data_IF_488924453068
#
_entry.id   IF_488924453068
#
_cell.length_a   1.000
_cell.length_b   1.000
_cell.length_c   1.000
_cell.angle_alpha   90.00
_cell.angle_beta   90.00
_cell.angle_gamma   90.00
#
_symmetry.space_group_name_H-M   'P 1'
#
loop_
_entity.id
_entity.type
_entity.pdbx_description
1 polymer ?
#
# COMPACT_ATOMS: atom_id res chain seq x y z
N UNK A 1 -15.19 2.24 8.59
CA UNK A 1 -14.04 3.07 8.51
C UNK A 1 -13.07 2.78 7.36
N UNK A 2 -13.14 3.55 6.48
CA UNK A 2 -12.75 3.65 5.29
C UNK A 2 -10.74 4.30 5.17
N UNK A 3 -10.06 3.18 4.99
CA UNK A 3 -8.71 3.83 4.92
C UNK A 3 -8.50 3.83 3.27
N UNK A 4 -7.99 5.30 2.29
CA UNK A 4 -7.49 5.58 1.53
C UNK A 4 -5.86 5.42 1.63
N UNK A 5 -5.49 4.18 0.84
CA UNK A 5 -3.88 4.07 1.45
C UNK A 5 -2.58 3.90 -0.21
N UNK A 6 -3.07 5.63 -0.02
CA UNK A 6 -1.81 5.89 -1.54
C UNK A 6 -0.77 5.10 -1.37
N UNK A 7 -0.05 4.18 -1.71
CA UNK A 7 1.21 3.10 -1.46
C UNK A 7 2.06 2.94 -3.18
N UNK A 8 3.38 2.67 -2.88
CA UNK A 8 3.98 2.02 -3.88
C UNK A 8 4.42 0.32 -3.48
N UNK A 9 4.25 -0.68 -3.99
CA UNK A 9 4.96 -1.94 -3.94
C UNK A 9 6.18 -2.36 -3.23
N UNK A 10 7.00 -1.30 -3.98
CA UNK A 10 8.83 -0.70 -3.89
C UNK A 10 9.14 -0.13 -2.58
N UNK A 11 7.77 0.06 -1.59
CA UNK A 11 8.02 0.95 0.16
C UNK A 11 8.54 0.86 0.55
N UNK A 12 9.56 0.58 1.65
CA UNK A 12 9.52 0.01 2.87
C UNK A 12 8.67 0.36 3.92
N UNK A 13 8.48 1.69 4.00
CA UNK A 13 7.48 2.27 5.26
C UNK A 13 5.76 1.96 4.32
N UNK A 14 5.37 1.61 3.63
CA UNK A 14 4.08 1.03 2.83
C UNK A 14 3.47 -0.34 3.72
N UNK A 15 4.41 -1.19 3.42
CA UNK A 15 4.47 -2.40 3.69
C UNK A 15 4.65 -2.19 5.68
N UNK A 16 5.34 -1.88 6.50
CA UNK A 16 4.82 -1.66 7.71
C UNK A 16 3.81 -0.94 7.94
N UNK A 17 3.09 -0.09 7.31
CA UNK A 17 2.41 0.81 7.49
C UNK A 17 0.77 -0.22 7.17
N UNK A 18 0.82 -0.72 6.38
CA UNK A 18 -0.34 -1.21 6.10
C UNK A 18 -0.54 -2.93 7.06
N UNK A 19 0.79 -3.42 7.06
CA UNK A 19 0.35 -4.29 8.22
C UNK A 19 0.16 -3.83 9.76
N UNK A 20 0.72 -2.71 10.29
CA UNK A 20 0.56 -2.05 11.59
C UNK A 20 -1.30 -1.92 11.27
N UNK A 21 -1.67 -1.52 10.14
CA UNK A 21 -3.30 -0.55 10.48
C UNK A 21 -3.77 -2.11 10.44
N UNK A 22 -3.69 -3.37 9.59
CA UNK A 22 -4.24 -4.57 9.40
C UNK A 22 -3.71 -5.24 10.55
N UNK A 23 -2.94 -5.32 11.79
CA UNK A 23 -2.80 -5.59 13.04
C UNK A 23 -3.93 -4.75 13.82
N UNK A 24 -3.90 -3.40 14.21
CA UNK A 24 -4.55 -3.34 14.58
C UNK A 24 -6.16 -3.32 14.34
N UNK A 25 -6.80 -3.37 13.46
CA UNK A 25 -7.58 -3.85 12.66
C UNK A 25 -8.57 -5.13 13.40
N UNK A 26 -7.31 -6.28 13.05
CA UNK A 26 -7.69 -7.41 13.79
C UNK A 26 -7.57 -7.52 15.74
N UNK A 27 -6.83 -6.88 15.97
CA UNK A 27 -6.60 -6.57 17.64
C UNK A 27 -7.77 -6.20 18.25
N UNK A 28 -8.68 -5.56 17.75
CA UNK A 28 -9.76 -4.17 18.26
C UNK A 28 -10.62 -4.82 17.46
N UNK A 29 -11.29 -5.53 16.85
CA UNK A 29 -12.35 -5.95 15.86
C UNK A 29 -13.41 -4.74 15.11
N UNK A 30 -11.85 -3.86 14.79
CA UNK A 30 -12.24 -2.56 13.88
C UNK A 30 -12.75 -2.99 12.24
N UNK A 31 -13.80 -2.92 12.17
CA UNK A 31 -14.62 -2.46 10.50
C UNK A 31 -13.90 -1.66 9.65
N UNK A 32 -12.61 -2.01 9.10
CA UNK A 32 -11.76 -1.75 8.31
C UNK A 32 -11.64 -1.85 6.63
N UNK A 33 -12.14 -1.13 5.77
CA UNK A 33 -11.79 -0.99 4.55
C UNK A 33 -10.91 -0.53 4.32
N UNK A 34 -9.83 -0.79 3.54
CA UNK A 34 -8.32 -0.47 2.96
C UNK A 34 -8.47 -0.17 1.33
N UNK A 35 -8.81 1.03 0.80
CA UNK A 35 -8.37 1.29 -0.58
C UNK A 35 -7.56 1.82 -1.41
N UNK A 36 -6.64 0.68 -1.40
CA UNK A 36 -5.11 1.07 -2.30
C UNK A 36 -5.35 1.93 -3.31
N UNK A 37 -4.50 2.96 -3.12
CA UNK A 37 -4.35 4.38 -4.33
C UNK A 37 -2.57 4.12 -4.71
N UNK A 38 -2.50 3.82 -5.78
CA UNK A 38 -1.20 3.41 -6.52
C UNK A 38 -1.07 4.52 -6.97
N UNK A 39 1.04 4.64 -6.47
CA UNK A 39 1.98 5.66 -6.26
C UNK A 39 2.99 5.57 -6.69
N UNK A 40 3.71 5.45 -8.08
CA UNK A 40 5.17 4.62 -8.38
C UNK A 40 6.20 5.74 -7.87
N UNK A 41 7.02 5.50 -7.39
CA UNK A 41 7.99 6.20 -6.36
C UNK A 41 9.18 6.61 -8.05
N UNK A 42 9.08 5.33 -8.79
CA UNK A 42 10.15 5.57 -9.74
C UNK A 42 8.96 5.30 -11.36
N UNK A 43 9.11 5.91 -12.23
CA UNK A 43 7.88 6.03 -13.03
C UNK A 43 8.85 6.07 -14.56
N UNK A 44 9.09 5.01 -15.55
CA UNK A 44 9.37 4.68 -16.85
C UNK A 44 9.44 5.97 -17.40
N UNK A 45 10.44 6.60 -18.37
CA UNK A 45 11.71 5.69 -18.34
C UNK A 45 12.86 6.41 -17.72
N UNK A 46 12.89 6.82 -16.51
CA UNK A 46 13.62 7.41 -15.33
C UNK A 46 14.59 6.01 -14.69
N UNK A 47 15.22 6.48 -14.80
CA UNK A 47 16.25 5.46 -14.13
C UNK A 47 16.25 4.14 -12.84
N UNK A 48 16.41 3.11 -12.37
CA UNK A 48 16.06 2.77 -11.20
C UNK A 48 17.37 3.12 -10.34
N UNK A 49 16.68 2.88 -9.03
CA UNK A 49 17.42 3.32 -8.03
C UNK A 49 18.08 2.07 -7.77
N UNK A 50 19.28 1.50 -7.39
CA UNK A 50 20.23 1.02 -6.30
C UNK A 50 19.60 1.19 -5.10
N UNK A 51 18.91 0.38 -3.81
CA UNK A 51 18.16 0.71 -2.82
C UNK A 51 19.52 -0.20 -1.92
N UNK A 52 19.93 -1.49 -2.46
CA UNK A 52 20.46 -2.08 -1.70
C UNK A 52 22.25 -1.36 -1.05
N UNK A 53 22.70 -1.40 -2.22
CA UNK A 53 24.23 -0.81 -1.96
C UNK A 53 24.23 0.17 -1.28
N UNK A 54 22.77 1.30 -1.33
CA UNK A 54 23.10 2.44 -0.77
C UNK A 54 22.92 2.97 0.57
N UNK A 55 23.98 3.25 0.93
CA UNK A 55 24.38 3.09 2.57
C UNK A 55 23.68 4.24 3.40
N UNK A 56 22.81 5.18 2.84
CA UNK A 56 21.83 6.06 3.30
C UNK A 56 20.44 5.71 3.44
N UNK A 57 20.31 4.70 2.42
CA UNK A 57 18.82 4.38 2.71
C UNK A 57 18.91 3.24 3.60
N UNK A 58 19.67 2.66 3.54
CA UNK A 58 19.70 0.98 4.64
C UNK A 58 20.27 2.32 6.07
N UNK A 59 20.48 2.84 6.26
CA UNK A 59 20.99 3.61 7.34
C UNK A 59 19.23 3.80 7.90
N UNK A 60 18.33 4.91 6.97
CA UNK A 60 17.32 5.24 7.10
C UNK A 60 16.22 4.21 7.24
N UNK A 61 16.33 3.08 6.77
CA UNK A 61 15.38 2.08 6.72
C UNK A 61 15.95 1.07 8.20
N UNK A 62 16.72 1.65 9.04
CA UNK A 62 16.81 0.94 10.66
C UNK A 62 15.56 1.17 11.32
N UNK A 63 14.88 2.41 10.93
CA UNK A 63 13.77 2.79 12.07
C UNK A 63 12.85 1.80 11.67
N UNK A 64 12.50 1.44 10.70
CA UNK A 64 11.08 -0.22 10.38
C UNK A 64 11.84 -1.38 11.49
N UNK A 65 12.93 -1.19 11.91
CA UNK A 65 13.06 -2.91 12.66
C UNK A 65 12.55 -3.07 13.31
N UNK A 66 11.95 -1.91 14.40
CA UNK A 66 11.34 -2.18 15.95
C UNK A 66 10.02 -2.80 15.38
N UNK A 67 9.40 -1.76 14.66
CA UNK A 67 7.82 -1.88 14.21
C UNK A 67 7.84 -3.34 13.47
N UNK A 68 8.81 -3.79 12.45
CA UNK A 68 8.84 -4.67 12.00
C UNK A 68 8.54 -6.20 12.52
N UNK A 69 9.45 -6.41 14.12
CA UNK A 69 9.52 -6.74 15.21
C UNK A 69 8.59 -7.33 15.71
N UNK A 70 7.78 -5.88 16.28
CA UNK A 70 6.50 -5.82 16.86
C UNK A 70 5.54 -6.71 16.57
N UNK A 71 5.42 -6.26 14.78
CA UNK A 71 4.36 -6.87 14.35
C UNK A 71 4.56 -8.26 13.88
N UNK A 72 5.59 -9.00 14.04
CA UNK A 72 6.28 -10.08 13.44
C UNK A 72 6.53 -10.02 12.02
N UNK A 73 6.83 -9.30 11.30
CA UNK A 73 7.07 -9.04 9.83
C UNK A 73 8.79 -9.29 9.44
N UNK A 74 8.66 -10.51 9.17
CA UNK A 74 10.36 -10.74 8.55
C UNK A 74 10.65 -10.27 6.86
N UNK A 75 10.37 -9.10 6.92
CA UNK A 75 10.74 -8.59 5.50
C UNK A 75 12.43 -7.48 6.02
N UNK A 76 12.77 -7.50 4.54
CA UNK A 76 14.22 -7.07 4.09
C UNK A 76 14.46 -5.12 3.83
N UNK A 77 14.85 -4.93 4.41
CA UNK A 77 14.87 -3.26 4.34
C UNK A 77 16.42 -2.69 4.15
N UNK A 78 16.88 -2.96 2.75
CA UNK A 78 16.15 -2.97 1.34
C UNK A 78 16.10 -4.46 1.10
N UNK A 79 15.77 -5.05 -0.02
CA UNK A 79 15.35 -6.23 -0.08
C UNK A 79 16.83 -6.52 -1.50
N UNK A 80 17.61 -7.55 -1.83
CA UNK A 80 18.39 -7.88 -2.36
C UNK A 80 17.76 -8.02 -3.88
N UNK A 81 16.91 -7.22 -4.35
CA UNK A 81 16.52 -7.05 -5.77
C UNK A 81 17.14 -5.63 -6.38
N UNK A 82 18.23 -5.95 -7.37
CA UNK A 82 19.08 -4.67 -7.61
C UNK A 82 18.90 -4.93 -9.49
N UNK A 83 18.97 -3.48 -10.03
CA UNK A 83 18.12 -2.49 -9.16
C UNK A 83 16.55 -2.81 -9.28
N UNK A 84 16.56 -2.08 -7.81
CA UNK A 84 14.69 -1.66 -7.40
C UNK A 84 14.16 -1.58 -8.41
N UNK A 85 12.74 -2.75 -8.92
CA UNK A 85 11.84 -2.92 -9.74
C UNK A 85 11.12 -1.19 -9.78
N UNK A 86 10.15 -1.35 -11.54
CA UNK A 86 9.26 -0.47 -11.33
C UNK A 86 7.97 -1.38 -10.78
N UNK A 87 7.19 -0.73 -10.14
CA UNK A 87 5.78 -0.84 -9.68
C UNK A 87 4.92 -1.00 -10.70
N UNK A 88 4.81 -0.87 -11.92
CA UNK A 88 3.91 -0.49 -12.69
C UNK A 88 3.68 -2.05 -12.88
N UNK A 89 3.90 -2.49 -13.33
CA UNK A 89 3.27 -4.27 -13.75
C UNK A 89 2.48 -4.49 -12.65
N UNK A 90 2.66 -4.71 -11.32
CA UNK A 90 2.47 -5.55 -10.41
C UNK A 90 1.01 -4.60 -9.69
N UNK A 91 1.25 -3.13 -10.49
CA UNK A 91 0.27 -2.45 -10.56
C UNK A 91 -0.89 -2.57 -10.96
N UNK A 92 -0.61 -3.21 -12.58
CA UNK A 92 -1.25 -3.38 -13.89
C UNK A 92 -1.82 -4.76 -12.89
N UNK A 93 -1.07 -5.69 -12.71
CA UNK A 93 -2.02 -6.99 -11.95
C UNK A 93 -2.50 -7.09 -10.93
N UNK A 94 -2.63 -5.80 -9.54
CA UNK A 94 -3.34 -5.26 -8.92
C UNK A 94 -5.11 -4.61 -9.56
N UNK A 95 -4.99 -3.54 -10.24
CA UNK A 95 -6.46 -3.67 -11.36
C UNK A 95 -6.86 -5.01 -11.84
N UNK A 96 -5.89 -6.34 -12.30
CA UNK A 96 -6.90 -6.96 -12.58
C UNK A 96 -7.37 -7.78 -11.38
N UNK A 97 -6.90 -7.90 -10.49
CA UNK A 97 -7.05 -8.57 -8.74
C UNK A 97 -8.70 -7.76 -8.19
N UNK A 98 -8.22 -6.69 -8.12
CA UNK A 98 -9.54 -5.91 -8.10
C UNK A 98 -11.06 -5.81 -8.33
N UNK A 99 -10.37 -6.06 -9.89
CA UNK A 99 -11.76 -6.62 -11.01
C UNK A 99 -12.24 -7.90 -10.24
N UNK A 100 -11.39 -9.15 -10.12
CA UNK A 100 -11.62 -10.10 -9.31
C UNK A 100 -11.88 -10.19 -7.88
N UNK A 101 -12.46 -9.21 -7.23
CA UNK A 101 -12.35 -9.30 -5.44
C UNK A 101 -11.09 -10.01 -5.15
N UNK A 102 -9.92 -9.58 -5.85
CA UNK A 102 -8.90 -10.30 -4.92
C UNK A 102 -7.98 -8.90 -4.11
N UNK A 103 -8.00 -7.63 -4.77
CA UNK A 103 -7.06 -6.69 -4.91
C UNK A 103 -6.25 -6.95 -3.61
N UNK A 104 -6.74 -7.49 -2.32
CA UNK A 104 -5.90 -7.08 -0.90
C UNK A 104 -5.23 -8.12 -0.97
N UNK A 105 -5.35 -9.40 -1.55
CA UNK A 105 -4.97 -10.42 -1.35
C UNK A 105 -4.11 -10.37 -2.11
N UNK A 106 -3.87 -10.09 -3.41
CA UNK A 106 -2.86 -9.99 -4.20
C UNK A 106 -2.03 -8.53 -3.47
N UNK A 107 -1.93 -7.48 -3.63
CA UNK A 107 -1.50 -6.55 -2.85
C UNK A 107 -0.56 -7.38 -1.44
N UNK A 108 -1.12 -8.09 -0.99
CA UNK A 108 -0.11 -8.08 0.26
C UNK A 108 0.85 -9.33 0.01
N UNK A 109 0.33 -10.35 -1.10
CA UNK A 109 1.41 -11.02 -2.02
C UNK A 109 2.35 -10.54 -2.38
N UNK A 110 2.19 -9.74 -3.50
CA UNK A 110 3.45 -8.57 -4.05
C UNK A 110 4.05 -8.14 -2.84
N UNK A 111 3.82 -7.39 -1.66
CA UNK A 111 4.85 -7.10 -0.71
C UNK A 111 5.65 -8.10 -0.46
N UNK A 112 4.74 -8.97 0.14
CA UNK A 112 5.43 -10.53 0.60
C UNK A 112 7.13 -10.52 -0.48
N UNK A 113 6.37 -11.07 -1.73
CA UNK A 113 7.42 -11.35 -2.53
C UNK A 113 8.24 -10.50 -2.94
N UNK A 114 8.19 -9.08 -2.64
CA UNK A 114 9.58 -8.71 -2.79
C UNK A 114 10.56 -8.11 -1.46
N UNK A 115 9.53 -7.81 -0.55
CA UNK A 115 10.10 -7.32 0.93
C UNK A 115 10.56 -8.78 1.83
N UNK A 116 9.97 -10.45 1.54
CA UNK A 116 9.99 -11.00 2.26
C UNK A 116 10.93 -11.76 1.74
N UNK A 117 10.23 -12.17 0.10
CA UNK A 117 11.14 -13.31 -0.83
C UNK A 117 12.15 -12.98 -1.53
N UNK A 118 12.69 -11.70 -1.52
CA UNK A 118 13.38 -11.42 -2.25
C UNK A 118 13.19 -11.09 -3.75
N UNK A 119 11.91 -11.46 -4.29
CA UNK A 119 11.49 -11.17 -5.86
C UNK A 119 11.38 -10.18 -6.69
N UNK A 120 11.63 -9.65 -7.97
CA UNK A 120 11.66 -8.58 -8.56
C UNK A 120 10.14 -8.88 -9.13
N UNK A 121 9.58 -8.09 -8.69
CA UNK A 121 8.00 -7.68 -9.03
C UNK A 121 7.65 -6.99 -10.47
N UNK A 122 8.79 -6.70 -10.96
CA UNK A 122 9.16 -6.35 -12.34
C UNK A 122 8.70 -7.31 -13.09
N UNK A 123 9.29 -8.26 -12.91
CA UNK A 123 8.98 -9.63 -13.90
C UNK A 123 7.37 -10.47 -14.11
N UNK A 124 7.30 -10.59 -15.54
CA UNK A 124 5.52 -10.65 -15.56
C UNK A 124 5.30 -12.27 -14.68
N UNK A 125 6.52 -12.99 -14.82
CA UNK A 125 6.59 -14.51 -14.50
C UNK A 125 6.26 -14.75 -12.77
N UNK A 126 7.25 -14.00 -11.94
CA UNK A 126 6.95 -13.45 -10.89
C UNK A 126 5.46 -12.95 -10.16
N UNK A 127 5.10 -11.72 -11.27
CA UNK A 127 3.87 -11.49 -10.76
C UNK A 127 2.53 -12.71 -10.96
N UNK A 128 2.90 -13.65 -12.32
CA UNK A 128 2.00 -14.49 -12.52
C UNK A 128 1.81 -15.39 -11.26
N UNK A 129 2.37 -15.83 -10.68
CA UNK A 129 2.94 -17.16 -9.91
C UNK A 129 2.51 -16.37 -8.41
N UNK A 130 2.31 -15.26 -7.95
CA UNK A 130 1.77 -14.57 -6.98
C UNK A 130 -0.16 -14.60 -7.43
N UNK A 131 -0.43 -14.61 -8.77
CA UNK A 131 -1.62 -14.28 -9.00
C UNK A 131 -2.45 -15.51 -8.85
N UNK A 132 -1.60 -16.65 -9.21
CA UNK A 132 -2.10 -18.21 -8.85
C UNK A 132 -2.18 -18.22 -7.79
N UNK A 133 -1.21 -17.97 -6.57
CA UNK A 133 -1.26 -18.06 -5.12
C UNK A 133 -2.28 -17.59 -4.38
N UNK A 134 -2.82 -16.35 -4.77
CA UNK A 134 -3.98 -15.45 -4.56
C UNK A 134 -5.10 -15.75 -5.32
N UNK A 135 -5.34 -17.25 -5.93
CA UNK A 135 -6.46 -17.65 -6.51
C UNK A 135 -7.19 -17.40 -7.55
N UNK A 136 -6.47 -16.55 -8.41
CA UNK A 136 -6.57 -15.96 -9.96
C UNK A 136 -6.25 -16.84 -10.98
N UNK A 137 -6.94 -16.78 -12.00
CA UNK A 137 -6.25 -17.35 -13.37
C UNK A 137 -5.02 -17.20 -13.94
N UNK A 138 -3.97 -17.58 -14.16
CA UNK A 138 -3.03 -16.95 -14.26
C UNK A 138 -2.97 -16.86 -15.60
N UNK A 139 -3.34 -17.96 -16.82
CA UNK A 139 -3.52 -17.49 -17.68
C UNK A 139 -3.88 -16.29 -18.45
N UNK A 140 -5.00 -16.06 -17.91
CA UNK A 140 -6.02 -14.42 -18.02
C UNK A 140 -5.34 -13.59 -17.45
N UNK A 141 -4.34 -13.64 -16.16
CA UNK A 141 -3.64 -12.53 -16.15
C UNK A 141 -2.66 -12.21 -16.78
N UNK A 142 -1.97 -13.37 -17.22
CA UNK A 142 -0.82 -12.86 -18.20
C UNK A 142 -1.07 -12.16 -19.30
N UNK A 143 -2.09 -12.99 -19.86
CA UNK A 143 -2.68 -12.10 -21.22
C UNK A 143 -2.60 -10.93 -20.96
N UNK A 144 -3.61 -10.44 -20.05
CA UNK A 144 -3.66 -9.18 -19.51
C UNK A 144 -2.61 -8.20 -19.11
N UNK A 145 -1.30 -9.07 -18.63
CA UNK A 145 -0.25 -8.08 -18.64
C UNK A 145 0.72 -7.76 -20.21
N UNK A 146 0.41 -9.07 -21.02
CA UNK A 146 1.15 -8.57 -21.84
C UNK A 146 0.21 -8.04 -22.89
N UNK A 147 -0.78 -7.64 -22.74
CA UNK A 147 -2.02 -6.94 -23.95
C UNK A 147 -2.33 -5.60 -23.16
N UNK A 148 -1.21 -5.39 -22.45
CA UNK A 148 -1.42 -4.23 -21.86
C UNK A 148 -2.55 -3.42 -20.83
N UNK A 149 -3.40 -4.51 -20.82
CA UNK A 149 -4.78 -4.44 -20.63
C UNK A 149 -5.10 -3.09 -19.79
N UNK A 150 -4.69 -3.38 -18.32
CA UNK A 150 -4.35 -2.25 -17.35
C UNK A 150 -3.39 -0.62 -17.59
N UNK A 151 -2.41 -0.96 -18.64
CA UNK A 151 -1.80 0.58 -18.56
C UNK A 151 -2.40 1.82 -18.67
N UNK A 152 -3.15 2.05 -19.47
CA UNK A 152 -4.07 3.32 -18.76
C UNK A 152 -4.40 2.91 -17.66
N UNK A 153 -5.45 2.66 -17.42
CA UNK A 153 -5.79 2.51 -16.08
C UNK A 153 -5.13 2.90 -14.81
N UNK A 154 -3.79 2.24 -15.13
CA UNK A 154 -2.49 2.44 -13.75
C UNK A 154 -2.39 3.80 -14.07
N UNK A 155 -1.84 4.57 -15.32
CA UNK A 155 -1.40 5.53 -15.30
C UNK A 155 -2.59 6.95 -14.88
N UNK A 156 -3.72 6.45 -15.14
CA UNK A 156 -4.63 7.37 -14.47
C UNK A 156 -4.53 7.41 -13.31
N UNK A 157 -4.55 6.16 -12.17
CA UNK A 157 -4.81 5.95 -10.94
C UNK A 157 -3.36 7.10 -10.45
N UNK A 158 -2.31 6.48 -11.09
CA UNK A 158 -1.00 7.42 -10.66
C UNK A 158 -1.12 8.76 -10.71
N UNK A 159 -1.86 9.35 -11.95
CA UNK A 159 -2.18 10.76 -11.85
C UNK A 159 -2.69 11.12 -10.93
N UNK A 160 -3.90 10.36 -10.98
CA UNK A 160 -5.25 10.70 -9.99
C UNK A 160 -4.15 11.31 -8.32
N UNK A 161 -3.24 10.12 -7.74
CA UNK A 161 -2.22 10.27 -6.63
C UNK A 161 -1.49 11.50 -6.30
N UNK A 162 -1.29 11.75 -7.28
CA UNK A 162 0.03 12.51 -7.87
C UNK A 162 -0.69 14.10 -8.02
N UNK A 163 -2.03 14.31 -8.91
CA UNK A 163 -2.71 15.76 -9.30
C UNK A 163 -3.56 15.89 -8.76
N UNK A 164 -4.16 14.80 -8.26
CA UNK A 164 -5.51 15.31 -7.70
C UNK A 164 -5.43 15.53 -6.38
N UNK A 165 -4.68 14.32 -5.64
CA UNK A 165 -4.62 14.40 -4.05
C UNK A 165 -3.43 15.09 -3.94
N UNK A 166 -2.66 15.57 -4.33
CA UNK A 166 -1.11 16.32 -4.45
C UNK A 166 -0.32 15.46 -3.27
N UNK A 167 -0.31 13.73 -3.56
CA UNK A 167 0.55 13.25 -2.72
C UNK A 167 1.95 13.34 -3.70
N UNK A 168 2.76 13.74 -2.94
CA UNK A 168 4.16 14.01 -3.20
C UNK A 168 5.17 12.46 -2.35
N UNK A 169 5.13 11.78 -0.87
CA UNK A 169 5.87 10.50 -0.80
C UNK A 169 4.43 9.99 -0.16
N UNK A 170 5.00 9.11 0.13
CA UNK A 170 4.10 7.25 0.29
C UNK A 170 4.62 6.34 1.26
N UNK A 171 4.31 6.02 2.30
CA UNK A 171 2.85 5.77 2.37
C UNK A 171 2.21 7.27 2.39
N UNK A 172 1.14 7.59 1.92
CA UNK A 172 0.02 8.71 2.49
C UNK A 172 -1.09 7.95 2.38
N UNK A 173 -1.56 8.36 3.51
CA UNK A 173 -2.84 7.68 4.70
C UNK A 173 -3.99 8.46 5.01
N UNK A 174 -5.51 8.69 4.07
CA UNK A 174 -6.24 9.08 4.50
C UNK A 174 -7.47 8.21 5.31
N UNK A 175 -7.86 8.78 6.64
CA UNK A 175 -8.71 7.85 7.26
C UNK A 175 -10.46 8.54 7.22
N UNK A 176 -11.43 8.27 6.92
CA UNK A 176 -12.80 8.73 6.18
C UNK A 176 -12.24 10.29 5.60
N UNK A 177 -11.60 10.29 4.59
CA UNK A 177 -11.49 11.30 4.04
C UNK A 177 -10.20 12.39 4.52
N UNK A 178 -9.57 12.02 5.57
CA UNK A 178 -8.96 13.15 6.21
C UNK A 178 -7.64 12.35 6.45
N UNK A 179 -6.55 13.38 5.99
CA UNK A 179 -5.10 12.56 6.10
C UNK A 179 -4.62 12.52 7.84
N UNK A 180 -4.13 11.42 8.04
CA UNK A 180 -3.39 11.24 8.83
C UNK A 180 -1.90 10.97 8.96
N UNK A 181 -1.23 11.28 9.57
CA UNK A 181 0.89 11.01 9.62
C UNK A 181 0.92 9.46 10.49
N UNK A 182 1.47 8.66 10.01
CA UNK A 182 2.34 8.15 11.26
C UNK A 182 4.22 8.90 11.16
N UNK A 183 4.59 8.56 12.54
CA UNK A 183 5.73 8.92 12.50
C UNK A 183 6.76 7.64 12.98
N UNK A 184 5.98 6.40 13.69
CA UNK A 184 6.91 5.40 14.55
C UNK A 184 6.50 4.06 13.45
N UNK A 185 5.03 4.09 13.20
CA UNK A 185 4.32 2.90 12.37
C UNK A 185 4.04 1.43 13.61
N UNK A 186 4.37 1.89 14.57
CA UNK A 186 3.90 1.25 15.87
C UNK A 186 2.43 0.99 16.23
N UNK A 187 1.82 -0.11 16.49
CA UNK A 187 0.10 -0.74 16.24
C UNK A 187 -0.19 0.58 17.66
N UNK A 188 0.64 0.97 17.96
CA UNK A 188 -0.38 1.62 19.25
C UNK A 188 -0.25 3.08 18.82
N UNK A 189 0.68 3.58 17.99
CA UNK A 189 0.71 4.90 17.29
C UNK A 189 -0.35 4.81 16.14
N UNK A 190 -0.42 3.89 15.57
CA UNK A 190 -1.57 3.50 14.67
C UNK A 190 -3.53 3.59 15.24
N UNK A 191 -3.18 2.72 16.45
CA UNK A 191 -4.42 2.84 16.94
C UNK A 191 -4.51 4.16 17.18
N UNK A 192 -4.07 4.60 18.25
CA UNK A 192 -4.79 6.18 18.50
C UNK A 192 -5.02 7.36 17.93
N UNK A 193 -4.25 7.04 16.24
CA UNK A 193 -4.43 7.67 15.54
C UNK A 193 -6.01 7.32 14.56
N UNK A 194 -6.51 6.17 14.50
CA UNK A 194 -7.43 5.55 14.34
C UNK A 194 -8.74 5.73 14.99
N UNK A 195 -8.82 5.64 16.39
CA UNK A 195 -9.85 6.07 17.35
C UNK A 195 -9.51 7.94 17.30
N UNK A 196 -8.80 8.40 17.18
CA UNK A 196 -8.95 9.95 17.28
C UNK A 196 -9.70 10.48 15.99
N UNK A 197 -9.86 9.87 15.05
CA UNK A 197 -10.74 9.58 14.09
C UNK A 197 -11.86 9.73 13.91
N UNK A 198 -12.22 8.01 14.73
CA UNK A 198 -13.59 7.81 14.91
C UNK A 198 -14.14 9.02 15.78
N UNK A 199 -13.53 9.57 17.11
CA UNK A 199 -14.18 10.29 17.99
C UNK A 199 -14.53 11.23 17.28
N UNK A 200 -13.54 12.09 16.36
CA UNK A 200 -14.38 13.26 15.54
C UNK A 200 -15.58 12.80 14.52
N UNK A 201 -15.53 11.84 13.78
CA UNK A 201 -16.65 11.63 12.74
C UNK A 201 -17.86 11.79 14.08
N UNK A 202 -17.70 10.92 14.98
CA UNK A 202 -19.27 11.05 15.97
C UNK A 202 -19.17 12.18 16.41
N UNK A 203 -18.71 13.02 16.79
CA UNK A 203 -19.03 14.55 17.61
C UNK A 203 -19.31 15.13 16.31
N UNK A 204 -18.65 15.41 15.12
CA UNK A 204 -19.34 15.77 14.02
C UNK A 204 -20.82 15.63 13.60
N UNK A 205 -21.39 14.77 13.99
CA UNK A 205 -22.79 14.24 14.06
C UNK A 205 -23.56 14.33 15.01
N UNK A 206 -23.67 15.55 15.57
CA UNK A 206 -24.73 15.84 16.93
C UNK A 206 -24.28 17.61 16.40
N UNK A 207 -24.34 18.37 15.41
CA UNK A 207 -25.04 19.89 15.28
C UNK A 207 -25.87 19.55 14.23
N UNK A 208 -27.10 19.94 15.01
CA UNK A 208 -27.96 19.91 13.76
C UNK A 208 -29.44 19.95 13.89
N UNK A 209 -29.76 20.37 15.36
CA UNK A 209 -31.05 20.79 16.05
C UNK A 209 -31.02 22.25 15.70
N UNK A 210 -31.48 22.70 14.52
CA UNK A 210 -31.74 24.13 14.37
C UNK A 210 -32.44 24.65 15.32
N UNK A 211 -32.25 26.08 16.10
CA UNK A 211 -33.11 26.71 16.93
C UNK A 211 -34.23 27.08 16.16
N UNK A 212 -35.27 26.47 15.44
CA UNK A 212 -36.88 26.85 15.23
C UNK A 212 -38.01 26.08 15.86
N UNK A 213 -38.52 26.75 16.76
CA UNK A 213 -39.44 26.32 17.79
C UNK A 213 -40.48 25.17 17.42
N UNK A 214 -40.74 24.13 18.15
CA UNK A 214 -42.24 23.68 18.73
C UNK A 214 -43.34 24.49 18.54
#
# INVERSE_FOLDING_TARGET
MKIEFVTDFVCPYCIVAKEAIKKVARDFDLDVEIETIPFELTVEPKERVDTYSDPVRREHYKVLEEPSRVLGLDAKFPPRVIPRPYSRLAFEGWHFAEENGKGDVYADAVYAAYFIDEQDIGEPDVLTAIAEKAGLDPTAFREALEQETYTAKQKEAREYSRNVLGVSSVPTIYVDGKKIELESYMPEEVMKKLMERQAEENSGGFFGCGEDGC
#
